data_IF_818720094988
#
_entry.id   IF_818720094988
#
_cell.length_a   1.000
_cell.length_b   1.000
_cell.length_c   1.000
_cell.angle_alpha   90.00
_cell.angle_beta   90.00
_cell.angle_gamma   90.00
#
_symmetry.space_group_name_H-M   'P 1'
#
loop_
_entity.id
_entity.type
_entity.pdbx_description
1 polymer ?
#
# COMPACT_ATOMS: atom_id res chain seq x y z
N UNK A 1 6.11 29.08 5.07
CA UNK A 1 6.93 28.22 6.28
C UNK A 1 7.55 27.19 4.67
N UNK A 2 9.35 26.45 5.45
CA UNK A 2 9.55 25.69 4.82
C UNK A 2 9.22 24.48 5.09
N UNK A 3 8.73 23.86 4.67
CA UNK A 3 8.34 22.42 5.02
C UNK A 3 9.79 21.43 5.10
N UNK A 4 9.99 20.88 6.20
CA UNK A 4 11.15 19.61 6.42
C UNK A 4 10.68 18.71 5.10
N UNK A 5 12.08 17.19 4.93
CA UNK A 5 11.87 16.30 4.16
C UNK A 5 10.61 15.76 4.68
N UNK A 6 10.23 15.16 6.50
CA UNK A 6 9.23 14.56 6.74
C UNK A 6 7.62 15.17 6.61
N UNK A 7 7.73 16.50 6.08
CA UNK A 7 6.66 16.92 6.63
C UNK A 7 6.20 17.43 4.74
N UNK A 8 6.93 17.28 3.79
CA UNK A 8 6.88 17.52 2.44
C UNK A 8 6.26 15.85 2.26
N UNK A 9 6.78 14.49 2.84
CA UNK A 9 6.41 13.05 2.23
C UNK A 9 5.29 12.77 3.29
N UNK A 10 5.08 13.52 4.35
CA UNK A 10 3.32 13.48 4.58
C UNK A 10 2.55 13.45 4.12
N UNK A 11 2.51 15.25 3.71
CA UNK A 11 1.74 15.82 2.80
C UNK A 11 0.98 15.54 1.32
N UNK A 12 3.01 14.57 0.60
CA UNK A 12 2.79 13.76 -0.76
C UNK A 12 2.23 12.38 -0.47
N UNK A 13 2.22 11.99 0.77
CA UNK A 13 1.22 10.52 0.59
C UNK A 13 -0.15 11.11 1.08
N UNK A 14 -0.80 11.83 2.02
CA UNK A 14 -1.82 12.10 1.92
C UNK A 14 -2.72 12.82 0.60
N UNK A 15 -1.64 13.51 0.35
CA UNK A 15 -2.63 13.89 -1.20
C UNK A 15 -2.83 12.82 -2.23
N UNK A 16 -1.86 12.05 -2.33
CA UNK A 16 -1.57 11.01 -3.74
C UNK A 16 -2.59 9.77 -2.97
N UNK A 17 -2.38 9.77 -1.93
CA UNK A 17 -3.74 8.57 -1.80
C UNK A 17 -4.70 8.55 -0.87
N UNK A 18 -5.09 10.23 -0.16
CA UNK A 18 -5.84 10.10 0.96
C UNK A 18 -5.54 9.89 1.91
N UNK A 19 -5.97 10.67 3.06
CA UNK A 19 -5.89 10.74 4.53
C UNK A 19 -5.77 9.36 4.61
N UNK A 20 -4.06 9.49 5.91
CA UNK A 20 -4.04 8.02 6.54
C UNK A 20 -4.01 7.82 8.11
N UNK A 21 -3.93 6.70 8.53
CA UNK A 21 -3.44 6.61 10.37
C UNK A 21 -2.01 7.38 10.32
N UNK A 22 -2.27 8.08 12.15
CA UNK A 22 -0.81 8.21 12.15
C UNK A 22 0.39 7.40 11.82
N UNK A 23 0.01 6.10 12.46
CA UNK A 23 1.39 4.79 12.54
C UNK A 23 1.03 4.54 11.34
N UNK A 24 0.55 4.54 10.20
CA UNK A 24 1.14 4.30 8.80
C UNK A 24 2.07 4.85 8.54
N UNK A 25 1.62 6.70 8.40
CA UNK A 25 2.19 7.57 8.01
C UNK A 25 3.61 7.72 8.69
N UNK A 26 3.39 7.45 10.47
CA UNK A 26 5.07 7.17 10.95
C UNK A 26 5.53 5.92 10.49
N UNK A 27 5.48 4.56 10.14
CA UNK A 27 6.23 3.55 9.03
C UNK A 27 6.56 4.07 8.07
N UNK A 28 5.73 4.85 7.25
CA UNK A 28 6.08 5.54 5.38
C UNK A 28 7.38 6.12 5.77
N UNK A 29 7.19 7.43 7.23
CA UNK A 29 8.46 7.93 7.41
C UNK A 29 9.49 7.76 8.40
N UNK A 30 10.48 6.61 8.22
CA UNK A 30 10.90 6.09 10.00
C UNK A 30 12.13 7.41 10.17
N UNK A 31 12.83 7.96 9.18
CA UNK A 31 13.98 8.49 9.34
C UNK A 31 13.26 10.23 10.14
N UNK A 32 12.12 10.22 10.70
CA UNK A 32 11.85 11.27 11.06
C UNK A 32 12.10 11.57 12.76
N UNK A 33 12.90 12.04 12.96
CA UNK A 33 13.79 12.39 14.59
C UNK A 33 12.24 13.17 15.11
N UNK A 34 11.77 13.64 14.72
CA UNK A 34 10.54 14.35 15.42
C UNK A 34 9.05 13.77 14.50
N UNK A 35 8.82 12.90 14.01
CA UNK A 35 7.44 12.74 13.22
C UNK A 35 6.26 13.32 13.97
N UNK A 36 6.23 13.01 15.37
CA UNK A 36 4.83 13.62 16.16
C UNK A 36 5.21 15.12 15.58
N UNK A 37 6.36 15.77 15.93
CA UNK A 37 6.74 17.36 15.84
C UNK A 37 5.65 17.72 14.52
N UNK A 38 6.11 16.84 13.78
CA UNK A 38 6.36 17.37 12.22
C UNK A 38 5.07 17.58 11.82
N UNK A 39 4.31 16.41 12.44
CA UNK A 39 2.76 16.11 12.46
C UNK A 39 2.04 17.30 13.22
N UNK A 40 1.93 17.34 14.19
CA UNK A 40 1.53 18.56 14.64
C UNK A 40 1.75 19.95 14.37
N UNK A 41 2.94 20.19 13.86
CA UNK A 41 2.83 21.11 13.17
C UNK A 41 2.51 21.46 11.87
N UNK A 42 1.79 19.81 10.66
CA UNK A 42 1.04 20.28 9.88
C UNK A 42 -0.38 20.55 10.55
N UNK A 43 -1.07 19.79 11.12
CA UNK A 43 -1.77 19.94 12.05
C UNK A 43 -2.30 21.64 12.45
N UNK A 44 -1.28 21.94 13.11
CA UNK A 44 -1.59 23.48 13.44
C UNK A 44 -1.75 24.42 12.29
N UNK A 45 -0.88 24.30 11.23
CA UNK A 45 -1.33 25.34 10.48
C UNK A 45 -2.00 24.84 9.10
N UNK A 46 -2.86 23.99 9.30
CA UNK A 46 -4.10 24.09 8.80
C UNK A 46 -4.00 22.70 7.49
N UNK A 47 -2.82 22.49 7.54
CA UNK A 47 -2.19 21.68 6.46
C UNK A 47 -2.34 20.28 6.22
N UNK A 48 -2.41 19.69 7.52
CA UNK A 48 -3.39 17.95 7.64
C UNK A 48 -4.82 18.65 9.08
N UNK A 49 -5.86 18.00 8.77
CA UNK A 49 -7.19 17.76 9.59
C UNK A 49 -7.52 16.42 9.91
N UNK A 50 -7.33 16.62 11.34
CA UNK A 50 -7.49 15.11 11.83
C UNK A 50 -9.05 15.06 11.46
N UNK A 51 -9.36 13.33 11.57
CA UNK A 51 -10.55 12.87 10.85
C UNK A 51 -10.87 11.39 11.64
N UNK A 52 -11.07 11.57 13.02
CA UNK A 52 -10.89 9.96 13.43
C UNK A 52 -9.29 9.65 13.94
N UNK A 53 -8.91 8.66 13.57
CA UNK A 53 -7.53 8.35 13.47
C UNK A 53 -6.72 8.86 12.37
N UNK A 54 -7.29 9.47 11.47
CA UNK A 54 -7.12 9.93 9.81
C UNK A 54 -6.26 11.15 10.15
N UNK A 55 -4.99 11.15 9.26
CA UNK A 55 -4.78 13.06 8.67
C UNK A 55 -4.78 13.06 7.64
N UNK A 56 -6.06 13.90 6.92
CA UNK A 56 -6.22 13.96 6.03
C UNK A 56 -5.60 15.96 5.59
N UNK A 57 -5.90 15.90 4.10
CA UNK A 57 -5.24 17.15 3.52
C UNK A 57 -6.68 18.18 3.65
N UNK A 58 -7.08 19.10 2.87
CA UNK A 58 -8.08 19.78 2.84
C UNK A 58 -9.24 19.67 2.40
N UNK A 59 -9.03 18.12 1.70
CA UNK A 59 -10.19 17.72 1.11
C UNK A 59 -11.09 16.89 1.78
N UNK A 60 -10.23 16.68 3.08
CA UNK A 60 -10.78 15.38 4.20
C UNK A 60 -11.32 14.02 3.95
N UNK A 61 -10.98 13.75 1.91
CA UNK A 61 -11.06 12.19 2.19
C UNK A 61 -10.00 11.33 2.51
N UNK A 62 -10.31 10.21 3.25
CA UNK A 62 -9.88 8.99 3.57
C UNK A 62 -9.46 8.08 2.99
N UNK A 63 -8.27 7.48 2.70
CA UNK A 63 -7.78 6.72 1.84
C UNK A 63 -8.75 5.61 1.58
N UNK A 64 -9.15 4.41 0.64
CA UNK A 64 -9.94 3.48 0.67
C UNK A 64 -8.85 2.40 1.36
N UNK A 65 -10.05 1.33 1.73
CA UNK A 65 -9.32 0.08 2.82
C UNK A 65 -8.50 -0.29 1.44
N UNK A 66 -8.70 -0.75 0.40
CA UNK A 66 -7.87 -1.35 -0.65
C UNK A 66 -6.39 -0.89 -0.82
N UNK A 67 -6.42 0.33 -0.62
CA UNK A 67 -5.22 1.37 -0.18
C UNK A 67 -4.51 1.00 1.15
N UNK A 68 -5.50 1.45 1.98
CA UNK A 68 -4.62 0.84 2.71
C UNK A 68 -3.85 -0.14 3.59
N UNK A 69 -4.70 -1.59 3.06
CA UNK A 69 -3.85 -2.84 2.87
C UNK A 69 -3.00 -3.01 2.16
N UNK A 70 -2.61 -2.45 1.10
CA UNK A 70 -1.53 -2.71 0.24
C UNK A 70 -0.39 -1.80 0.42
N UNK A 71 -0.40 -0.95 1.48
CA UNK A 71 0.34 -0.14 2.17
C UNK A 71 0.97 -1.12 3.21
N UNK A 72 -0.33 -1.91 3.90
CA UNK A 72 0.38 -2.85 5.06
C UNK A 72 1.39 -3.66 4.64
N UNK A 73 0.68 -4.25 3.66
CA UNK A 73 1.46 -5.72 3.05
C UNK A 73 2.52 -4.99 2.04
N UNK A 74 2.79 -4.18 1.34
CA UNK A 74 4.24 -3.63 1.16
C UNK A 74 4.86 -3.50 2.15
N UNK A 75 4.59 -2.74 3.48
CA UNK A 75 5.69 -2.56 4.72
C UNK A 75 6.06 -4.10 5.21
N UNK A 76 4.97 -5.03 5.03
CA UNK A 76 5.41 -6.36 5.34
C UNK A 76 6.37 -7.33 4.54
N UNK A 77 6.47 -7.04 3.29
CA UNK A 77 7.14 -7.54 2.32
C UNK A 77 8.40 -6.95 2.64
N UNK A 78 8.50 -5.56 2.45
CA UNK A 78 9.62 -4.58 2.20
C UNK A 78 10.08 -4.36 4.03
N UNK A 79 9.71 -4.31 5.14
CA UNK A 79 10.20 -4.45 6.63
C UNK A 79 10.11 -2.60 6.62
N UNK A 80 10.81 -2.10 5.79
CA UNK A 80 10.87 -0.69 5.65
C UNK A 80 10.31 -0.19 4.36
N UNK A 81 9.65 1.44 4.45
CA UNK A 81 8.96 2.03 2.89
C UNK A 81 10.46 1.73 1.91
N UNK A 82 9.93 1.22 0.59
CA UNK A 82 10.69 1.11 -0.22
C UNK A 82 10.79 2.95 -0.81
N UNK A 83 12.36 2.87 -1.66
CA UNK A 83 12.28 4.04 -2.15
C UNK A 83 11.19 4.83 -3.29
N UNK A 84 11.10 3.85 -4.04
CA UNK A 84 9.72 3.95 -5.32
C UNK A 84 8.67 2.89 -4.77
N UNK A 85 7.57 3.88 -4.80
CA UNK A 85 6.37 2.91 -5.18
C UNK A 85 5.10 4.56 -5.42
N UNK A 86 4.54 4.06 -6.26
CA UNK A 86 3.24 4.28 -6.88
C UNK A 86 1.76 3.94 -6.79
N UNK A 87 1.14 4.40 -7.13
CA UNK A 87 -0.70 4.41 -7.44
C UNK A 87 -0.46 3.02 -8.44
N UNK A 88 -0.94 2.05 -8.14
CA UNK A 88 -1.31 0.62 -9.05
C UNK A 88 -1.86 1.56 -10.32
N UNK A 89 -1.70 0.27 -11.39
CA UNK A 89 -3.06 0.12 -12.54
C UNK A 89 -4.25 -0.72 -11.64
N UNK A 90 -4.99 -0.42 -12.02
CA UNK A 90 -6.76 -1.95 -11.30
C UNK A 90 -6.26 -2.83 -13.03
N UNK A 91 -6.28 -4.11 -12.45
CA UNK A 91 -6.67 -4.08 -10.63
C UNK A 91 -5.54 -4.20 -9.42
N UNK A 92 -4.32 -3.22 -9.95
CA UNK A 92 -3.40 -3.51 -8.38
C UNK A 92 -3.49 -1.74 -7.61
N UNK A 93 -3.84 -1.98 -6.41
CA UNK A 93 -4.17 -0.95 -5.46
C UNK A 93 -2.81 0.07 -5.43
N UNK A 94 -1.60 -0.66 -5.44
CA UNK A 94 -0.50 -0.32 -5.09
C UNK A 94 0.83 -1.18 -5.87
N UNK A 95 1.82 -0.33 -6.64
CA UNK A 95 3.30 -0.58 -7.29
C UNK A 95 3.82 -0.47 -6.40
N UNK A 96 5.40 -1.16 -5.90
CA UNK A 96 6.10 -0.64 -5.52
C UNK A 96 7.69 -1.80 -5.83
N UNK A 97 8.96 -0.96 -5.74
CA UNK A 97 10.31 -1.58 -6.05
C UNK A 97 11.06 -2.29 -4.96
N UNK A 98 11.32 -3.22 -5.26
CA UNK A 98 12.18 -3.37 -4.05
C UNK A 98 13.58 -4.85 -5.01
N UNK A 99 14.60 -4.14 -4.26
CA UNK A 99 15.84 -5.08 -4.76
C UNK A 99 15.85 -6.29 -4.10
N UNK A 100 16.12 -7.61 -5.00
CA UNK A 100 16.52 -8.84 -5.22
C UNK A 100 17.41 -9.17 -5.91
N UNK A 101 18.32 -9.55 -5.12
CA UNK A 101 19.86 -10.46 -5.82
C UNK A 101 20.10 -9.42 -7.05
N UNK A 102 20.81 -8.64 -6.39
CA UNK A 102 20.95 -7.26 -6.98
C UNK A 102 20.47 -6.45 -8.48
N UNK A 103 19.17 -6.92 -8.76
CA UNK A 103 18.38 -6.66 -9.49
C UNK A 103 17.08 -5.70 -8.83
N UNK A 104 16.65 -5.01 -9.68
CA UNK A 104 15.28 -4.07 -9.14
C UNK A 104 13.81 -4.74 -9.44
N UNK A 105 13.13 -5.03 -8.64
CA UNK A 105 11.86 -6.43 -8.96
C UNK A 105 10.71 -5.11 -8.55
N UNK A 106 10.10 -5.02 -9.45
CA UNK A 106 8.30 -4.95 -9.63
C UNK A 106 7.45 -5.46 -8.75
N UNK A 107 6.84 -5.08 -7.73
CA UNK A 107 5.37 -5.90 -7.01
C UNK A 107 4.43 -4.97 -7.45
N UNK A 108 3.36 -5.62 -7.79
CA UNK A 108 2.11 -4.68 -7.98
C UNK A 108 1.04 -5.78 -6.81
N UNK A 109 0.58 -5.25 -5.59
CA UNK A 109 -0.56 -5.50 -4.72
C UNK A 109 -1.81 -5.26 -5.48
N UNK A 110 -2.72 -6.18 -5.58
CA UNK A 110 -3.83 -6.59 -5.95
C UNK A 110 -5.03 -7.11 -4.46
N UNK A 111 -5.85 -6.26 -3.72
CA UNK A 111 -6.71 -6.55 -2.69
C UNK A 111 -7.52 -7.35 -3.63
N UNK A 112 -8.16 -8.52 -2.88
CA UNK A 112 -9.04 -9.03 -3.74
C UNK A 112 -10.29 -9.28 -3.12
N UNK A 113 -11.68 -9.02 -2.63
CA UNK A 113 -12.55 -9.23 -1.78
C UNK A 113 -13.19 -10.51 -2.35
N UNK A 114 -13.91 -11.39 -1.84
CA UNK A 114 -14.55 -12.59 -1.80
C UNK A 114 -15.42 -12.41 -2.45
N UNK A 115 -15.85 -13.13 -3.47
CA UNK A 115 -16.68 -12.94 -4.40
C UNK A 115 -15.99 -11.99 -5.75
N UNK A 116 -14.64 -11.23 -5.95
CA UNK A 116 -14.87 -10.87 -6.79
C UNK A 116 -13.63 -11.43 -7.81
N UNK A 117 -12.97 -12.48 -7.33
CA UNK A 117 -11.76 -13.17 -8.22
C UNK A 117 -12.09 -13.44 -9.72
N UNK A 118 -13.42 -13.43 -9.96
CA UNK A 118 -13.50 -13.64 -11.64
C UNK A 118 -13.37 -12.36 -11.98
N UNK A 119 -14.01 -11.33 -11.54
CA UNK A 119 -13.37 -9.54 -12.29
C UNK A 119 -11.88 -9.38 -12.06
N UNK A 120 -11.06 -9.90 -11.17
CA UNK A 120 -9.58 -9.66 -10.72
C UNK A 120 -9.02 -10.85 -12.35
N UNK A 121 -9.67 -11.76 -12.66
CA UNK A 121 -8.97 -12.74 -13.47
C UNK A 121 -8.96 -11.64 -14.63
N UNK A 122 -10.44 -11.50 -14.69
CA UNK A 122 -10.83 -10.68 -16.36
C UNK A 122 -10.10 -9.56 -16.43
N UNK A 123 -9.60 -8.74 -15.56
CA UNK A 123 -8.97 -7.90 -15.37
C UNK A 123 -7.37 -8.23 -15.81
N UNK A 124 -6.76 -8.96 -15.16
CA UNK A 124 -5.28 -9.83 -15.52
C UNK A 124 -5.29 -10.25 -16.88
N UNK A 125 -6.70 -10.99 -17.34
CA UNK A 125 -5.95 -11.66 -18.60
C UNK A 125 -6.46 -10.30 -19.75
N UNK A 126 -6.12 -9.08 -19.48
CA UNK A 126 -6.48 -7.64 -20.22
C UNK A 126 -4.69 -7.13 -20.34
N UNK A 127 -3.91 -7.82 -19.37
CA UNK A 127 -2.60 -6.88 -18.61
C UNK A 127 -1.55 -8.05 -18.58
N UNK A 128 -1.54 -9.55 -19.58
CA UNK A 128 -0.67 -10.37 -19.63
C UNK A 128 0.75 -9.67 -20.19
N UNK A 129 1.74 -9.79 -19.09
CA UNK A 129 3.06 -9.17 -19.20
C UNK A 129 3.14 -7.66 -19.09
N UNK A 130 2.34 -7.16 -18.32
CA UNK A 130 2.51 -5.29 -18.09
C UNK A 130 2.86 -5.35 -16.34
N UNK A 131 2.61 -6.15 -15.66
CA UNK A 131 2.90 -6.56 -14.27
C UNK A 131 3.85 -7.31 -13.57
N UNK A 132 4.51 -6.89 -13.10
CA UNK A 132 5.42 -7.81 -11.79
C UNK A 132 5.01 -8.77 -11.18
N UNK A 133 5.87 -8.70 -10.21
CA UNK A 133 5.56 -9.98 -9.01
C UNK A 133 4.24 -9.48 -8.39
N UNK A 134 3.00 -10.10 -9.10
CA UNK A 134 1.44 -9.73 -8.42
C UNK A 134 1.14 -10.49 -7.24
N UNK A 135 1.29 -9.40 -6.24
CA UNK A 135 0.87 -10.12 -4.70
C UNK A 135 -0.54 -10.01 -4.12
N UNK A 136 -1.61 -11.56 -4.88
CA UNK A 136 -2.98 -11.26 -4.45
C UNK A 136 -3.13 -10.90 -2.91
N UNK A 137 -3.34 -9.97 -2.32
CA UNK A 137 -4.57 -10.14 -1.13
C UNK A 137 -5.79 -10.78 -0.67
N UNK A 138 -5.66 -11.78 -0.15
CA UNK A 138 -7.40 -12.85 0.00
C UNK A 138 -7.92 -12.38 1.75
N UNK A 139 -8.91 -12.50 1.72
CA UNK A 139 -9.63 -12.35 2.95
C UNK A 139 -9.58 -13.73 3.47
N UNK A 140 -9.12 -14.79 2.84
CA UNK A 140 -9.30 -16.33 3.09
C UNK A 140 -8.35 -17.07 2.10
N UNK A 141 -7.91 -18.18 2.78
CA UNK A 141 -7.11 -19.12 1.66
C UNK A 141 -7.50 -19.66 0.72
N UNK A 142 -8.74 -19.98 0.90
CA UNK A 142 -9.94 -20.88 0.11
C UNK A 142 -10.00 -19.92 -1.43
N UNK A 143 -9.54 -18.40 -1.24
CA UNK A 143 -10.30 -17.57 -2.41
C UNK A 143 -8.82 -18.12 -3.69
N UNK A 144 -7.96 -18.58 -3.23
CA UNK A 144 -6.78 -18.80 -3.68
C UNK A 144 -7.37 -19.90 -4.90
N UNK A 145 -8.20 -20.57 -4.37
CA UNK A 145 -8.48 -21.57 -5.43
C UNK A 145 -9.26 -21.34 -7.17
N UNK A 146 -10.05 -19.92 -6.47
CA UNK A 146 -10.53 -18.98 -7.33
C UNK A 146 -10.04 -18.16 -8.74
N UNK A 147 -8.57 -18.09 -8.01
CA UNK A 147 -7.83 -16.99 -8.82
C UNK A 147 -7.18 -17.77 -9.75
N UNK A 148 -7.35 -17.26 -11.40
CA UNK A 148 -6.63 -17.99 -12.02
C UNK A 148 -5.14 -17.05 -12.76
N UNK A 149 -4.23 -16.91 -12.35
CA UNK A 149 -3.24 -16.21 -11.90
C UNK A 149 -2.24 -16.62 -12.43
N UNK A 150 -0.69 -16.50 -13.10
CA UNK A 150 0.46 -16.92 -12.85
C UNK A 150 1.23 -17.69 -11.91
N UNK A 151 1.90 -18.42 -11.97
CA UNK A 151 2.67 -19.48 -11.30
C UNK A 151 3.59 -18.49 -10.47
N UNK A 152 4.15 -17.47 -10.91
CA UNK A 152 5.43 -16.69 -9.91
C UNK A 152 4.57 -15.31 -9.22
N UNK A 153 3.07 -15.64 -9.25
CA UNK A 153 2.45 -14.48 -7.75
C UNK A 153 2.61 -15.07 -6.69
N UNK A 154 2.23 -14.49 -6.16
CA UNK A 154 2.16 -14.50 -4.42
C UNK A 154 0.97 -14.27 -3.78
N UNK A 155 0.57 -14.47 -2.91
CA UNK A 155 -0.92 -14.62 -2.13
C UNK A 155 -0.39 -14.27 -0.68
N UNK A 156 -1.48 -13.54 -0.35
CA UNK A 156 -1.06 -12.99 1.54
C UNK A 156 -2.65 -13.04 2.06
N UNK A 157 -2.36 -13.64 3.38
CA UNK A 157 -4.12 -13.73 3.99
C UNK A 157 -3.34 -13.14 5.63
N UNK A 158 -4.21 -12.22 5.94
CA UNK A 158 -4.19 -11.44 7.51
C UNK A 158 -4.22 -12.09 8.76
N UNK A 159 -3.67 -13.09 9.38
CA UNK A 159 -3.89 -13.80 10.40
C UNK A 159 -3.38 -12.98 11.25
N UNK A 160 -4.14 -13.32 12.59
CA UNK A 160 -3.90 -12.64 14.19
C UNK A 160 -3.00 -11.60 13.55
N UNK A 161 -3.21 -10.11 12.98
CA UNK A 161 -3.05 -9.16 13.00
C UNK A 161 -1.44 -8.97 12.10
N UNK A 162 -1.14 -10.37 11.59
CA UNK A 162 0.24 -10.44 10.76
C UNK A 162 -0.03 -11.41 9.27
N UNK A 163 0.48 -10.47 8.10
CA UNK A 163 0.36 -11.14 6.54
C UNK A 163 0.96 -12.52 6.77
N UNK A 164 0.26 -13.38 6.02
CA UNK A 164 1.13 -14.68 6.32
C UNK A 164 1.39 -14.64 4.36
N UNK A 165 2.81 -15.08 3.76
CA UNK A 165 2.34 -14.85 2.31
C UNK A 165 2.24 -16.18 2.22
N UNK A 166 1.84 -16.70 0.98
CA UNK A 166 1.95 -18.37 -0.06
C UNK A 166 2.54 -17.75 -1.29
N UNK A 167 2.46 -18.93 -1.78
CA UNK A 167 2.55 -18.95 -3.65
C UNK A 167 3.95 -18.80 -4.28
N UNK A 168 4.07 -18.55 -4.61
CA UNK A 168 5.51 -18.72 -5.47
C UNK A 168 6.25 -19.75 -5.72
N UNK A 169 6.80 -20.41 -6.17
CA UNK A 169 7.49 -21.63 -6.35
C UNK A 169 8.94 -21.22 -5.63
#
# INVERSE_FOLDING_TARGET
MLLTKTQKKILEIVREYGGMKAQMLKRLCPEAYSFEVSLHQLEVNRKLIKTGEYYCDDTALICDRNTETAFEVMLAVCGHPPEIYCRGQPPFSLTFFKEREQKLCRYDICVVTDGREQVVNAMLGGMAGKYGTAIFVLEQKEQAERMIVPPDCRFAVKENAKYIFYGGC
#
